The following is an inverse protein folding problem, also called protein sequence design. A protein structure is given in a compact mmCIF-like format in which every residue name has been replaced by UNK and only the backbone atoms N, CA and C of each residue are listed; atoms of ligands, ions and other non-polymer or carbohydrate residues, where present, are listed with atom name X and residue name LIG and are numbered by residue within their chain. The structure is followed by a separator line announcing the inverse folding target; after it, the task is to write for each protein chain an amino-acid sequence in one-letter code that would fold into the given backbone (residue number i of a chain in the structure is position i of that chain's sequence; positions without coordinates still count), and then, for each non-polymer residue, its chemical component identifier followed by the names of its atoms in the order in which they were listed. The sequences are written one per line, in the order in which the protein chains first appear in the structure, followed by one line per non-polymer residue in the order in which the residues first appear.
data_IF_372299470821
#
_entry.id   IF_372299470821
#
_cell.length_a   1.000
_cell.length_b   1.000
_cell.length_c   1.000
_cell.angle_alpha   90.00
_cell.angle_beta   90.00
_cell.angle_gamma   90.00
#
_symmetry.space_group_name_H-M   'P 1'
#
loop_
_entity.id
_entity.type
_entity.pdbx_description
1 polymer ?
#
# COMPACT_ATOMS: atom_id res chain seq x y z
N UNK A 1 1.19 13.56 11.49
CA UNK A 1 2.06 13.29 9.97
C UNK A 1 2.77 15.08 10.09
N UNK A 2 2.57 15.58 9.12
CA UNK A 2 3.60 17.47 9.74
C UNK A 2 2.59 18.33 10.18
N UNK A 3 1.96 18.07 11.42
CA UNK A 3 1.35 19.33 12.09
C UNK A 3 0.81 19.76 12.07
N UNK A 4 0.25 19.60 10.73
CA UNK A 4 -1.36 20.45 10.38
C UNK A 4 -2.25 19.61 10.77
N UNK A 5 -2.90 20.44 11.27
CA UNK A 5 -4.74 20.18 11.44
C UNK A 5 -5.51 20.46 10.10
N UNK A 6 -5.78 19.92 8.92
CA UNK A 6 -7.01 20.15 8.27
C UNK A 6 -8.29 20.76 8.73
N UNK A 7 -9.13 21.67 7.98
CA UNK A 7 -10.25 21.64 8.49
C UNK A 7 -11.49 20.73 7.90
N UNK A 8 -10.65 20.07 6.91
CA UNK A 8 -11.45 18.67 6.01
C UNK A 8 -10.65 17.78 5.65
N UNK A 9 -11.11 16.31 6.54
CA UNK A 9 -9.45 15.32 6.17
C UNK A 9 -10.77 14.27 6.14
N UNK A 10 -10.32 13.94 4.20
CA UNK A 10 -11.08 12.65 3.67
C UNK A 10 -10.41 11.41 4.24
N UNK A 11 -10.98 10.45 4.70
CA UNK A 11 -10.09 9.25 4.84
C UNK A 11 -10.69 8.07 4.13
N UNK A 12 -10.05 7.21 3.33
CA UNK A 12 -10.95 6.24 2.49
C UNK A 12 -10.44 4.56 3.82
N UNK A 13 -11.43 3.91 3.56
CA UNK A 13 -11.61 3.12 4.48
C UNK A 13 -10.70 0.97 3.31
N UNK A 14 -10.64 1.54 2.31
CA UNK A 14 -10.91 0.70 1.49
C UNK A 14 -9.00 0.28 1.17
N UNK A 15 -8.26 0.97 2.63
CA UNK A 15 -6.87 0.35 2.66
C UNK A 15 -6.35 -0.13 3.93
N UNK A 16 -6.23 0.46 5.13
CA UNK A 16 -5.40 0.12 6.20
C UNK A 16 -6.91 -0.16 7.18
N UNK A 17 -8.15 0.26 6.93
CA UNK A 17 -9.18 -0.05 7.48
C UNK A 17 -10.09 -1.62 6.90
N UNK A 18 -9.61 -1.88 5.74
CA UNK A 18 -9.87 -3.45 5.01
C UNK A 18 -10.93 -3.73 4.28
N UNK A 19 -12.11 -2.36 4.14
CA UNK A 19 -13.34 -2.32 4.70
C UNK A 19 -13.81 -1.18 3.22
N UNK A 20 -15.21 -1.04 2.77
CA UNK A 20 -15.52 -0.05 1.84
C UNK A 20 -15.85 1.26 2.58
N UNK A 21 -15.94 2.46 1.24
CA UNK A 21 -16.30 3.55 2.11
C UNK A 21 -15.01 4.37 2.50
N UNK A 22 -15.91 5.67 2.72
CA UNK A 22 -14.39 6.76 3.29
C UNK A 22 -15.01 7.40 4.52
N UNK A 23 -14.84 7.78 5.54
CA UNK A 23 -15.14 9.21 6.38
C UNK A 23 -14.57 10.56 5.53
N UNK A 24 -15.17 11.85 6.60
CA UNK A 24 -14.65 12.82 6.22
C UNK A 24 -14.77 13.54 7.63
N UNK A 25 -13.66 13.94 7.96
CA UNK A 25 -13.55 14.13 9.36
C UNK A 25 -13.79 15.62 9.43
N UNK A 26 -14.43 16.56 10.18
CA UNK A 26 -14.43 17.84 10.14
C UNK A 26 -15.17 19.06 11.88
N UNK A 27 -15.34 19.62 11.73
CA UNK A 27 -16.02 20.47 12.73
C UNK A 27 -17.55 20.23 12.82
N UNK A 28 -18.35 20.09 13.66
CA UNK A 28 -19.57 20.06 14.22
C UNK A 28 -20.29 20.61 13.26
N UNK A 29 -20.60 21.90 13.11
CA UNK A 29 -20.94 23.25 12.53
C UNK A 29 -20.36 22.36 10.60
N UNK A 30 -19.48 22.26 10.12
CA UNK A 30 -19.64 21.61 8.40
C UNK A 30 -19.81 20.19 8.40
N UNK A 31 -19.88 19.06 9.53
CA UNK A 31 -20.65 17.75 9.35
C UNK A 31 -22.07 18.39 9.47
N UNK A 32 -22.87 19.17 10.10
CA UNK A 32 -24.03 19.75 9.88
C UNK A 32 -24.42 20.95 8.61
N UNK A 33 -23.73 21.35 8.30
CA UNK A 33 -23.82 22.27 7.00
C UNK A 33 -23.87 20.88 5.75
N UNK A 34 -23.02 20.02 5.63
CA UNK A 34 -22.25 18.88 4.73
C UNK A 34 -23.84 18.31 4.82
N UNK A 35 -24.32 17.70 5.65
CA UNK A 35 -25.90 16.89 6.07
C UNK A 35 -26.62 17.44 5.43
N UNK A 36 -26.85 18.50 5.00
CA UNK A 36 -28.08 19.37 4.49
C UNK A 36 -27.81 19.81 3.19
N UNK A 37 -26.33 20.00 2.28
CA UNK A 37 -26.22 20.40 1.49
C UNK A 37 -25.38 19.06 0.38
N UNK A 38 -24.64 18.46 0.80
CA UNK A 38 -24.26 17.41 0.47
C UNK A 38 -25.00 16.15 -0.65
N UNK A 39 -25.31 16.73 -1.77
CA UNK A 39 -26.39 15.60 -2.34
C UNK A 39 -26.11 14.30 -2.61
N UNK A 40 -25.01 14.19 -2.50
CA UNK A 40 -24.33 12.50 -2.87
C UNK A 40 -24.71 12.14 -1.20
N UNK A 41 -24.24 12.58 -0.53
CA UNK A 41 -24.81 12.54 0.56
C UNK A 41 -26.19 12.12 1.09
N UNK A 42 -26.72 13.37 0.94
CA UNK A 42 -28.76 13.14 0.90
C UNK A 42 -29.61 11.86 0.00
N UNK A 43 -28.82 12.05 -1.07
CA UNK A 43 -29.77 10.77 -1.91
C UNK A 43 -28.79 9.40 -1.93
N UNK A 44 -27.90 9.18 -1.11
CA UNK A 44 -27.35 7.95 -0.81
C UNK A 44 -27.69 7.00 -0.10
N UNK A 45 -27.83 5.80 -0.10
CA UNK A 45 -28.03 4.88 0.83
C UNK A 45 -27.09 4.67 1.62
N UNK A 46 -27.61 4.74 3.16
CA UNK A 46 -26.11 4.64 4.30
C UNK A 46 -25.72 3.63 4.26
N UNK A 47 -24.40 3.39 4.82
CA UNK A 47 -23.61 2.19 4.76
C UNK A 47 -24.29 1.15 6.11
N UNK A 48 -24.48 0.05 5.69
CA UNK A 48 -24.85 -1.08 6.40
C UNK A 48 -24.12 -0.83 8.00
N UNK A 49 -25.42 -1.17 9.09
CA UNK A 49 -24.63 -1.35 10.54
C UNK A 49 -23.88 -1.96 10.53
N UNK A 50 -23.55 -3.76 10.18
CA UNK A 50 -22.43 -4.18 10.38
C UNK A 50 -21.33 -3.58 9.97
N UNK A 51 -21.27 -2.70 8.81
CA UNK A 51 -19.85 -2.29 8.41
C UNK A 51 -19.65 -0.91 9.29
N UNK A 52 -20.48 -0.42 9.71
CA UNK A 52 -19.89 0.52 10.86
C UNK A 52 -19.45 -0.33 12.00
N UNK A 53 -19.74 -1.50 12.36
CA UNK A 53 -19.10 -2.37 13.46
C UNK A 53 -17.81 -2.79 13.26
N UNK A 54 -17.52 -3.31 12.06
CA UNK A 54 -16.55 -3.42 11.60
C UNK A 54 -15.24 -2.53 11.16
N UNK A 55 -15.89 -1.49 10.89
CA UNK A 55 -14.50 -0.22 10.95
C UNK A 55 -14.57 0.66 12.34
N UNK A 56 -15.18 -0.04 13.32
CA UNK A 56 -15.07 0.47 14.88
C UNK A 56 -13.84 -0.45 15.04
N UNK A 57 -14.13 -1.92 15.20
CA UNK A 57 -13.36 -3.13 15.10
C UNK A 57 -11.92 -2.79 14.38
N UNK A 58 -11.58 -2.78 13.18
CA UNK A 58 -10.83 -2.36 12.31
C UNK A 58 -9.86 -1.06 12.90
N UNK A 59 -10.44 0.20 13.64
CA UNK A 59 -9.92 1.54 14.09
C UNK A 59 -9.12 1.25 15.19
N UNK A 60 -9.71 0.12 16.20
CA UNK A 60 -8.95 -0.43 17.35
C UNK A 60 -7.84 -0.90 17.14
N UNK A 61 -7.75 -2.05 16.46
CA UNK A 61 -6.84 -2.81 16.04
C UNK A 61 -5.46 -1.59 15.45
N UNK A 62 -6.14 -0.78 14.25
CA UNK A 62 -5.04 0.17 13.64
C UNK A 62 -4.49 1.41 14.73
N UNK A 63 -5.29 1.08 15.63
CA UNK A 63 -4.82 2.20 17.22
C UNK A 63 -3.53 1.46 18.30
N UNK A 64 -3.94 0.02 18.26
CA UNK A 64 -2.91 -0.51 18.80
C UNK A 64 -1.81 -1.56 18.33
N UNK A 65 -1.45 -1.09 16.72
CA UNK A 65 -1.07 -2.15 16.53
C UNK A 65 0.07 -1.69 16.57
N UNK A 66 1.36 -0.83 17.12
CA UNK A 66 2.62 -0.73 17.19
C UNK A 66 3.61 -1.67 16.72
N UNK A 67 3.44 -3.02 17.08
CA UNK A 67 3.97 -4.30 17.04
C UNK A 67 3.90 -4.58 15.50
N UNK A 68 2.46 -3.91 14.78
CA UNK A 68 2.67 -4.46 13.77
C UNK A 68 3.44 -3.47 12.64
N UNK A 69 3.40 -2.05 13.04
CA UNK A 69 4.01 -1.54 12.11
C UNK A 69 5.71 -1.27 12.57
N UNK A 70 6.59 -1.83 13.26
CA UNK A 70 7.68 -2.11 14.12
C UNK A 70 7.74 -3.64 13.51
N UNK A 71 6.90 -4.64 12.79
CA UNK A 71 7.45 -5.46 12.36
C UNK A 71 7.98 -5.52 10.77
N UNK A 72 6.43 -4.46 10.26
CA UNK A 72 6.69 -3.96 8.71
C UNK A 72 7.64 -3.04 8.35
N UNK A 73 8.16 -2.43 9.52
CA UNK A 73 9.65 -1.60 9.55
C UNK A 73 10.63 -2.45 9.44
N UNK A 74 10.62 -3.41 9.82
CA UNK A 74 11.75 -4.52 10.18
C UNK A 74 12.21 -5.25 8.37
N UNK A 75 10.89 -5.53 8.25
CA UNK A 75 10.61 -6.11 7.07
C UNK A 75 10.90 -5.45 5.79
N UNK A 76 10.48 -4.23 6.06
CA UNK A 76 11.02 -3.40 5.02
C UNK A 76 12.69 -3.01 4.70
N UNK A 77 13.68 -2.69 6.10
CA UNK A 77 14.60 -2.57 6.21
C UNK A 77 15.80 -3.87 5.87
N UNK A 78 15.18 -5.13 6.42
CA UNK A 78 15.55 -6.00 5.85
C UNK A 78 15.54 -6.36 4.23
N UNK A 79 14.22 -6.43 3.97
CA UNK A 79 14.40 -6.40 1.91
C UNK A 79 15.32 -5.47 1.55
N UNK A 80 15.61 -3.95 1.89
CA UNK A 80 16.43 -3.00 1.40
C UNK A 80 17.71 -3.63 1.19
N UNK A 81 17.44 -3.74 2.69
CA UNK A 81 19.55 -4.59 2.83
C UNK A 81 19.98 -5.60 1.93
N UNK A 82 19.18 -6.87 1.96
CA UNK A 82 19.41 -7.38 0.78
C UNK A 82 18.97 -7.06 -0.68
N UNK A 83 18.73 -6.58 -0.92
CA UNK A 83 18.58 -5.63 -2.18
C UNK A 83 19.53 -4.57 -2.60
N UNK A 84 19.79 -3.94 -2.14
CA UNK A 84 21.23 -3.30 -2.40
C UNK A 84 22.04 -3.62 -3.42
N UNK A 85 22.54 -5.01 -3.55
CA UNK A 85 23.11 -5.32 -4.78
C UNK A 85 22.98 -5.76 -5.81
N UNK A 86 21.28 -6.00 -5.96
CA UNK A 86 20.50 -5.97 -7.17
C UNK A 86 21.11 -4.90 -8.28
N UNK A 87 21.19 -5.94 -9.64
CA UNK A 87 21.69 -5.00 -10.54
C UNK A 87 20.60 -3.86 -11.49
N UNK A 88 19.29 -4.22 -10.24
CA UNK A 88 18.47 -2.78 -10.66
C UNK A 88 18.30 -1.52 -9.74
N UNK A 89 17.46 -0.50 -10.07
CA UNK A 89 17.45 0.91 -9.00
C UNK A 89 16.48 0.50 -8.23
N UNK A 90 16.49 0.76 -6.72
CA UNK A 90 15.34 0.56 -5.74
C UNK A 90 15.40 2.44 -5.98
N UNK A 91 14.05 2.63 -5.75
CA UNK A 91 13.84 3.20 -5.67
C UNK A 91 13.65 4.04 -4.19
N UNK A 92 13.81 5.31 -3.83
CA UNK A 92 13.99 5.75 -2.09
C UNK A 92 12.36 5.87 -1.49
N UNK A 93 12.40 4.88 -0.57
CA UNK A 93 11.05 4.78 -0.28
C UNK A 93 11.15 3.64 1.37
N UNK A 94 10.36 4.60 1.87
CA UNK A 94 10.59 3.92 3.67
C UNK A 94 9.29 3.07 3.60
N UNK A 95 8.02 3.13 2.75
CA UNK A 95 6.98 2.88 3.33
C UNK A 95 6.93 0.89 2.57
N UNK A 96 6.00 0.30 3.02
CA UNK A 96 5.41 -0.29 2.55
C UNK A 96 5.62 -1.04 0.80
N UNK A 97 5.38 0.11 0.34
CA UNK A 97 5.53 -0.46 -1.16
C UNK A 97 7.04 -0.04 -1.36
N UNK A 98 7.69 -1.06 -2.19
CA UNK A 98 9.01 -0.69 -2.78
C UNK A 98 8.96 -0.89 -4.25
N UNK A 99 9.33 0.37 -4.95
CA UNK A 99 9.42 -0.24 -6.11
C UNK A 99 10.83 -0.13 -6.92
N UNK A 100 11.11 -1.23 -7.70
CA UNK A 100 12.26 -1.58 -8.58
C UNK A 100 12.19 -1.61 -9.61
N UNK A 101 13.13 -0.68 -10.23
CA UNK A 101 13.08 -0.04 -11.26
C UNK A 101 14.01 -0.87 -12.37
N UNK A 102 12.71 -1.36 -13.33
CA UNK A 102 13.45 -2.13 -14.37
C UNK A 102 13.97 -1.56 -15.75
N UNK A 103 13.25 -0.15 -15.81
CA UNK A 103 12.92 0.31 -17.49
C UNK A 103 12.16 -0.28 -18.48
N UNK A 104 12.56 -0.84 -18.82
CA UNK A 104 11.77 -1.94 -20.14
C UNK A 104 10.75 -2.36 -20.07
N UNK A 105 9.33 -2.59 -20.84
CA UNK A 105 8.30 -3.11 -20.39
C UNK A 105 8.40 -4.91 -20.47
N UNK A 106 9.26 -5.12 -21.76
CA UNK A 106 8.76 -6.33 -21.69
C UNK A 106 10.16 -6.93 -20.88
N UNK A 107 11.13 -6.33 -20.16
CA UNK A 107 11.98 -7.03 -19.38
C UNK A 107 11.34 -6.79 -17.54
N UNK A 108 9.98 -6.09 -17.24
CA UNK A 108 9.13 -5.57 -16.49
C UNK A 108 8.74 -6.86 -16.27
N UNK A 109 7.83 -7.09 -17.58
CA UNK A 109 6.69 -7.95 -17.27
C UNK A 109 7.45 -9.56 -16.96
N UNK A 110 8.82 -10.17 -17.94
CA UNK A 110 9.28 -11.13 -17.88
C UNK A 110 9.80 -11.34 -16.24
N UNK A 111 10.24 -10.62 -15.76
CA UNK A 111 10.66 -10.31 -14.39
C UNK A 111 9.55 -10.96 -13.25
N UNK A 112 8.35 -10.39 -13.78
CA UNK A 112 7.36 -10.75 -12.92
C UNK A 112 6.41 -11.96 -12.76
N UNK A 113 6.91 -12.60 -13.98
CA UNK A 113 6.45 -14.12 -14.64
C UNK A 113 7.27 -14.62 -14.09
N UNK A 114 8.76 -14.74 -13.75
CA UNK A 114 10.00 -15.42 -13.07
C UNK A 114 9.74 -15.36 -11.89
N UNK A 115 9.60 -14.30 -11.02
CA UNK A 115 9.06 -14.32 -9.62
C UNK A 115 7.31 -15.15 -9.54
N UNK A 116 6.62 -14.91 -10.30
CA UNK A 116 4.96 -15.65 -10.09
C UNK A 116 5.22 -17.27 -10.03
N UNK A 117 6.61 -17.59 -10.87
CA UNK A 117 6.54 -19.02 -10.80
C UNK A 117 7.58 -19.36 -9.90
N UNK A 118 7.93 -18.52 -8.70
CA UNK A 118 8.83 -19.10 -8.02
C UNK A 118 7.64 -18.62 -7.00
N UNK A 119 6.14 -18.34 -6.92
CA UNK A 119 5.18 -18.04 -5.76
C UNK A 119 5.45 -16.60 -5.72
N UNK A 120 6.33 -15.86 -5.59
CA UNK A 120 6.27 -14.35 -5.33
C UNK A 120 4.83 -13.48 -6.65
N UNK A 121 4.39 -13.39 -6.00
CA UNK A 121 3.04 -12.43 -6.83
C UNK A 121 3.36 -10.98 -6.69
N UNK A 122 4.29 -10.40 -7.57
CA UNK A 122 4.86 -8.72 -7.83
C UNK A 122 4.20 -8.29 -9.28
N UNK A 123 3.76 -7.14 -9.13
CA UNK A 123 3.13 -6.48 -10.15
C UNK A 123 3.83 -5.85 -10.66
N UNK A 124 3.89 -5.99 -12.10
CA UNK A 124 5.12 -4.99 -13.20
C UNK A 124 3.83 -3.54 -13.62
N UNK A 125 4.35 -2.72 -13.29
CA UNK A 125 3.76 -1.18 -13.40
C UNK A 125 4.59 -0.87 -14.60
N UNK A 126 3.64 -0.26 -15.72
CA UNK A 126 4.23 0.22 -16.88
C UNK A 126 3.58 1.55 -17.84
N UNK A 127 3.93 2.25 -18.06
CA UNK A 127 3.49 3.09 -18.96
C UNK A 127 1.88 2.88 -19.66
N UNK A 128 0.99 3.64 -19.91
CA UNK A 128 0.99 4.91 -19.16
C UNK A 128 0.84 5.57 -17.57
N UNK A 129 0.79 4.92 -17.08
CA UNK A 129 0.89 4.60 -15.20
C UNK A 129 2.15 5.43 -14.79
N UNK A 130 3.36 4.98 -15.40
CA UNK A 130 4.79 5.92 -15.13
C UNK A 130 5.10 5.98 -16.63
N UNK A 131 6.05 6.74 -16.32
CA UNK A 131 7.08 7.58 -17.68
C UNK A 131 7.24 6.18 -18.66
N UNK A 132 7.53 6.77 -19.68
CA UNK A 132 8.31 5.83 -20.65
C UNK A 132 9.63 5.36 -20.03
N UNK A 133 10.26 4.59 -20.25
CA UNK A 133 11.80 3.67 -20.05
C UNK A 133 11.92 4.06 -18.45
N UNK A 134 10.67 3.97 -17.90
CA UNK A 134 10.69 3.76 -16.12
C UNK A 134 9.89 2.85 -15.53
N UNK A 135 9.57 1.53 -16.01
CA UNK A 135 8.43 0.17 -16.01
C UNK A 135 9.37 0.06 -14.93
N UNK A 136 8.36 -0.50 -13.58
CA UNK A 136 8.92 -1.11 -12.61
C UNK A 136 8.29 -2.03 -12.01
N UNK A 137 9.10 -3.13 -10.74
CA UNK A 137 8.48 -3.73 -10.24
C UNK A 137 7.69 -2.91 -9.05
N UNK A 138 6.45 -3.03 -8.67
CA UNK A 138 6.02 -2.76 -7.82
C UNK A 138 5.79 -4.27 -5.91
N UNK A 139 6.64 -4.15 -5.59
CA UNK A 139 7.00 -5.20 -4.49
C UNK A 139 6.10 -4.51 -3.22
N UNK A 140 5.22 -4.97 -2.36
CA UNK A 140 4.16 -4.59 -1.19
C UNK A 140 4.50 -5.38 -0.21
N UNK A 141 5.20 -5.02 0.95
CA UNK A 141 5.54 -5.42 1.74
C UNK A 141 4.14 -5.48 3.19
N UNK A 142 4.02 -6.52 4.13
CA UNK A 142 3.27 -6.21 5.11
C UNK A 142 3.66 -7.07 6.43
N UNK A 143 3.37 -6.93 7.58
CA UNK A 143 3.76 -6.73 8.37
C UNK A 143 3.15 -8.84 8.41
N UNK A 144 2.43 -9.09 7.96
CA UNK A 144 2.64 -10.65 7.82
C UNK A 144 3.59 -11.09 7.53
N UNK A 145 4.29 -10.96 6.37
CA UNK A 145 5.58 -11.42 5.65
C UNK A 145 6.89 -11.97 7.24
N UNK A 146 6.66 -13.25 6.86
CA UNK A 146 8.04 -13.96 7.92
C UNK A 146 9.02 -13.69 7.07
N UNK A 147 10.62 -13.80 7.88
CA UNK A 147 11.61 -13.47 7.35
C UNK A 147 12.20 -14.48 6.15
N UNK A 148 11.62 -15.84 5.97
CA UNK A 148 11.77 -16.64 4.79
C UNK A 148 10.93 -15.93 3.50
N UNK A 149 10.36 -15.07 3.79
CA UNK A 149 9.13 -14.90 2.67
C UNK A 149 10.29 -13.63 2.26
N UNK A 150 10.95 -13.10 2.86
CA UNK A 150 11.60 -11.47 2.26
C UNK A 150 13.04 -12.70 1.45
N UNK A 151 13.35 -13.58 2.55
CA UNK A 151 14.78 -13.76 1.48
C UNK A 151 14.41 -14.75 0.51
N UNK A 152 13.24 -15.51 0.53
CA UNK A 152 12.37 -16.36 -0.70
C UNK A 152 12.37 -15.26 -1.95
N UNK A 153 11.68 -14.31 -1.65
CA UNK A 153 11.89 -13.32 -2.72
C UNK A 153 12.97 -12.60 -3.17
N UNK A 154 14.07 -12.21 -2.16
CA UNK A 154 15.37 -11.92 -2.57
C UNK A 154 15.90 -12.82 -3.35
N UNK A 155 16.00 -14.05 -2.96
CA UNK A 155 16.58 -14.58 -3.90
C UNK A 155 16.28 -15.13 -5.40
N UNK A 156 14.81 -14.91 -5.42
CA UNK A 156 14.05 -15.25 -6.75
C UNK A 156 14.00 -14.18 -7.50
N UNK A 157 14.41 -12.52 -6.94
CA UNK A 157 14.98 -11.39 -7.83
C UNK A 157 16.32 -11.73 -8.41
N UNK A 158 17.11 -11.87 -7.25
CA UNK A 158 18.48 -12.19 -7.82
C UNK A 158 18.87 -13.52 -9.18
N UNK A 159 18.60 -14.28 -9.07
CA UNK A 159 17.92 -15.19 -10.41
C UNK A 159 17.20 -14.76 -11.50
N UNK A 160 16.17 -14.08 -10.94
CA UNK A 160 15.58 -13.58 -12.09
C UNK A 160 16.26 -12.65 -12.98
N UNK A 161 17.15 -11.60 -11.85
CA UNK A 161 17.95 -11.09 -12.82
C UNK A 161 19.67 -11.47 -13.62
N UNK A 162 18.96 -12.46 -13.74
CA UNK A 162 20.48 -13.50 -14.48
C UNK A 162 20.24 -13.55 -15.55
#
# INVERSE_FOLDING_TARGET
VAGIRPDLLLVTFGKAFGLSGAALLCSAPMADYLLQTARHLIYSTAMPAAQACALNAALTVIREGDDLRARLARNIARFRTGAASLPLTLADSQTAIQPLIVGENSAALTLAEKLRERGCWVTAIRPPTVPAGTARLRLTLSAAHQDDDIDALLEALYDGCR
#
